data_IF_921389061540
#
_entry.id   IF_921389061540
#
_cell.length_a   1.000
_cell.length_b   1.000
_cell.length_c   1.000
_cell.angle_alpha   90.00
_cell.angle_beta   90.00
_cell.angle_gamma   90.00
#
_symmetry.space_group_name_H-M   'P 1'
#
loop_
_entity.id
_entity.type
_entity.pdbx_description
1 polymer ?
#
# COMPACT_ATOMS: atom_id res chain seq x y z
N UNK A 1 14.71 11.09 15.58
CA UNK A 1 14.16 9.87 15.27
C UNK A 1 14.62 10.06 13.51
N UNK A 2 15.27 8.65 13.15
CA UNK A 2 15.53 9.45 11.12
C UNK A 2 14.22 8.95 10.74
N UNK A 3 14.10 9.74 9.47
CA UNK A 3 13.03 9.84 8.61
C UNK A 3 12.41 8.20 8.35
N UNK A 4 13.53 7.32 7.70
CA UNK A 4 13.56 6.26 7.08
C UNK A 4 12.99 5.37 8.13
N UNK A 5 13.27 5.30 9.65
CA UNK A 5 12.40 4.53 10.54
C UNK A 5 11.10 4.82 10.66
N UNK A 6 10.51 6.06 10.73
CA UNK A 6 9.22 6.51 10.31
C UNK A 6 8.64 5.90 8.71
N UNK A 7 8.93 6.10 7.79
CA UNK A 7 8.68 5.71 6.74
C UNK A 7 8.47 3.94 7.03
N UNK A 8 9.47 3.30 7.37
CA UNK A 8 9.36 1.64 7.75
C UNK A 8 8.13 1.68 8.47
N UNK A 9 8.08 2.13 8.82
CA UNK A 9 7.08 2.09 10.50
C UNK A 9 6.19 2.26 9.68
N UNK A 10 5.46 3.12 8.93
CA UNK A 10 4.30 3.56 8.78
C UNK A 10 3.86 2.62 7.81
N UNK A 11 4.75 1.95 6.88
CA UNK A 11 4.76 1.29 5.78
C UNK A 11 4.27 -0.44 6.26
N UNK A 12 4.76 -0.71 6.95
CA UNK A 12 4.21 -2.09 8.42
C UNK A 12 3.00 -2.00 8.88
N UNK A 13 2.67 -0.76 9.52
CA UNK A 13 1.13 -0.52 9.82
C UNK A 13 0.36 -0.56 8.83
N UNK A 14 0.59 0.25 7.87
CA UNK A 14 -0.58 0.37 6.79
C UNK A 14 -0.72 -0.16 6.47
N UNK A 15 0.27 -1.59 5.51
CA UNK A 15 0.50 -3.37 4.92
C UNK A 15 -0.60 -4.28 6.06
N UNK A 16 -0.05 -4.25 7.22
CA UNK A 16 -1.22 -4.85 8.21
C UNK A 16 -2.71 -4.67 8.37
N UNK A 17 -2.82 -3.11 8.11
CA UNK A 17 -4.60 -2.54 7.99
C UNK A 17 -5.36 -3.06 7.01
N UNK A 18 -4.24 -2.75 5.61
CA UNK A 18 -4.97 -3.32 4.38
C UNK A 18 -5.21 -4.73 4.34
N UNK A 19 -4.24 -5.94 5.08
CA UNK A 19 -4.43 -7.44 5.19
C UNK A 19 -5.88 -7.54 6.35
N UNK A 20 -5.83 -7.02 7.20
CA UNK A 20 -6.30 -7.23 8.45
C UNK A 20 -8.06 -6.70 7.85
N UNK A 21 -8.09 -5.60 6.95
CA UNK A 21 -9.13 -5.16 6.65
C UNK A 21 -10.14 -5.96 5.51
N UNK A 22 -8.83 -7.09 5.05
CA UNK A 22 -9.34 -7.90 3.80
C UNK A 22 -9.84 -9.45 4.96
N UNK A 23 -9.20 -9.52 5.17
CA UNK A 23 -9.58 -10.57 6.66
C UNK A 23 -10.64 -10.38 7.32
N UNK A 24 -11.23 -9.29 7.41
CA UNK A 24 -12.79 -8.60 8.83
C UNK A 24 -13.77 -8.95 7.64
N UNK A 25 -13.46 -8.90 6.27
CA UNK A 25 -14.83 -9.92 5.45
C UNK A 25 -15.19 -10.97 6.17
N UNK A 26 -14.33 -12.30 6.70
CA UNK A 26 -14.35 -13.40 6.65
C UNK A 26 -14.84 -13.74 8.69
N UNK A 27 -13.71 -13.25 8.81
CA UNK A 27 -13.97 -12.47 10.61
C UNK A 27 -13.88 -11.43 11.01
N UNK A 28 -15.57 -11.07 11.03
CA UNK A 28 -15.83 -9.61 11.61
C UNK A 28 -15.92 -9.65 13.22
N UNK A 29 -14.90 -9.63 13.77
CA UNK A 29 -13.76 -9.52 15.04
C UNK A 29 -14.53 -7.52 14.98
N UNK A 30 -14.08 -7.66 15.83
CA UNK A 30 -14.45 -6.05 16.73
C UNK A 30 -13.29 -5.74 16.57
N UNK A 31 -12.15 -6.73 17.29
CA UNK A 31 -10.81 -6.70 17.24
C UNK A 31 -9.94 -6.23 16.21
N UNK A 32 -10.34 -7.10 15.22
CA UNK A 32 -10.00 -6.50 13.50
C UNK A 32 -10.34 -4.96 13.01
N UNK A 33 -11.71 -5.30 13.38
CA UNK A 33 -11.84 -3.48 13.10
C UNK A 33 -11.27 -2.35 13.63
N UNK A 34 -10.83 -2.63 15.04
CA UNK A 34 -10.30 -1.42 15.93
C UNK A 34 -8.66 -1.42 15.66
N UNK A 35 -8.30 -2.80 15.08
CA UNK A 35 -6.97 -3.14 15.01
C UNK A 35 -6.20 -1.67 13.16
N UNK A 36 -7.76 -2.16 12.41
CA UNK A 36 -7.59 -0.92 11.61
C UNK A 36 -7.69 0.37 11.53
N UNK A 37 -8.64 0.73 12.71
CA UNK A 37 -8.49 2.15 13.08
C UNK A 37 -7.85 2.38 13.17
N UNK A 38 -7.13 1.44 14.36
CA UNK A 38 -5.88 2.36 15.33
C UNK A 38 -4.43 2.17 14.26
N UNK A 39 -4.09 1.49 13.58
CA UNK A 39 -2.97 1.50 12.48
C UNK A 39 -3.19 2.59 11.41
N UNK A 40 -4.32 3.03 11.31
CA UNK A 40 -4.65 4.24 10.21
C UNK A 40 -4.27 5.72 11.24
N UNK A 41 -4.94 5.93 12.50
CA UNK A 41 -4.56 6.75 13.05
C UNK A 41 -2.88 6.65 13.75
N UNK A 42 -2.15 5.43 13.56
CA UNK A 42 -1.09 5.32 14.21
C UNK A 42 -0.40 5.90 12.89
N UNK A 43 -0.05 5.53 11.21
CA UNK A 43 0.22 5.59 10.05
C UNK A 43 -0.11 7.25 10.13
N UNK A 44 -1.09 7.81 10.34
CA UNK A 44 -1.03 9.33 10.15
C UNK A 44 -0.80 10.03 10.85
N UNK A 45 -0.60 9.56 12.42
CA UNK A 45 0.71 10.44 13.43
C UNK A 45 1.85 10.47 13.11
N UNK A 46 2.22 9.18 12.41
CA UNK A 46 3.59 9.02 12.28
C UNK A 46 3.80 9.58 10.67
N UNK A 47 2.60 10.05 9.49
CA UNK A 47 3.07 10.56 8.44
C UNK A 47 3.14 12.51 8.80
N UNK A 48 2.50 12.63 9.56
CA UNK A 48 2.47 14.09 10.20
C UNK A 48 3.76 14.34 10.78
N UNK A 49 4.21 13.47 11.38
CA UNK A 49 5.83 13.31 11.75
C UNK A 49 6.82 13.71 10.96
N UNK A 50 6.86 12.75 9.87
CA UNK A 50 7.59 12.43 8.62
C UNK A 50 7.58 14.23 8.21
N UNK A 51 6.26 14.48 7.37
CA UNK A 51 6.31 15.64 6.77
C UNK A 51 6.54 16.71 7.45
N UNK A 52 6.31 17.06 8.75
CA UNK A 52 6.97 18.15 9.86
C UNK A 52 8.79 18.14 9.29
N UNK A 53 8.95 16.65 9.39
CA UNK A 53 10.55 16.74 9.89
C UNK A 53 11.16 17.19 8.04
N UNK A 54 10.46 16.56 7.24
CA UNK A 54 10.97 17.21 5.49
C UNK A 54 10.81 18.60 5.49
N UNK A 55 9.47 19.64 6.16
CA UNK A 55 9.54 20.46 6.02
C UNK A 55 10.84 21.34 6.80
N UNK A 56 10.67 20.89 7.71
CA UNK A 56 12.13 21.45 8.88
C UNK A 56 13.40 21.64 7.92
N UNK A 57 13.57 20.29 7.22
CA UNK A 57 14.61 20.14 6.47
C UNK A 57 14.76 20.71 5.46
N UNK A 58 13.48 21.12 4.68
CA UNK A 58 13.91 21.80 3.45
C UNK A 58 13.97 23.54 4.12
N UNK A 59 13.09 24.24 5.13
CA UNK A 59 13.51 25.42 5.23
C UNK A 59 14.92 25.92 6.02
N UNK A 60 15.49 24.95 6.50
CA UNK A 60 16.46 25.03 7.04
C UNK A 60 17.65 24.19 6.37
N UNK A 61 17.83 24.23 5.26
CA UNK A 61 18.67 23.45 4.35
C UNK A 61 19.27 22.32 4.91
N UNK A 62 18.52 21.62 5.59
CA UNK A 62 19.10 20.21 6.12
C UNK A 62 19.07 18.97 5.45
N UNK A 63 19.46 18.85 4.39
CA UNK A 63 19.01 17.43 3.69
C UNK A 63 20.26 16.28 4.06
N UNK A 64 21.51 16.80 4.09
CA UNK A 64 22.37 15.84 4.74
C UNK A 64 22.32 15.47 6.18
N UNK A 65 21.78 15.89 6.79
CA UNK A 65 20.97 15.73 8.26
C UNK A 65 20.09 14.88 8.28
N UNK A 66 19.15 14.77 7.23
CA UNK A 66 18.47 14.01 7.13
C UNK A 66 18.68 12.72 6.53
N UNK A 67 20.43 12.12 5.84
CA UNK A 67 20.69 11.62 5.30
C UNK A 67 20.62 11.36 3.94
N UNK A 68 20.28 12.58 3.15
CA UNK A 68 19.90 12.78 2.07
C UNK A 68 20.76 13.02 1.10
N UNK A 69 21.12 12.67 0.22
CA UNK A 69 22.32 13.31 -1.11
C UNK A 69 22.03 14.74 -1.57
N UNK A 70 20.80 14.73 -1.62
CA UNK A 70 20.19 15.96 -2.62
C UNK A 70 19.30 16.27 -2.08
N UNK A 71 18.47 17.52 -2.37
CA UNK A 71 17.45 18.40 -1.94
C UNK A 71 16.49 17.90 -2.70
N UNK A 72 16.26 17.19 -3.57
CA UNK A 72 15.11 16.29 -4.55
C UNK A 72 14.58 15.41 -3.72
N UNK A 73 15.27 14.63 -3.17
CA UNK A 73 15.05 13.59 -1.98
C UNK A 73 13.77 13.89 -1.06
N UNK A 74 13.46 15.09 -0.63
CA UNK A 74 12.58 15.22 -0.15
C UNK A 74 11.12 15.40 -0.82
N UNK A 75 11.42 15.50 -2.19
CA UNK A 75 10.11 15.20 -2.68
C UNK A 75 9.54 13.84 -2.81
N UNK A 76 10.58 13.34 -3.17
CA UNK A 76 10.49 11.82 -3.18
C UNK A 76 10.19 10.82 -1.79
N UNK A 77 10.18 11.20 -0.58
CA UNK A 77 10.07 10.86 0.89
C UNK A 77 8.74 11.54 0.90
N UNK A 78 8.33 12.69 0.51
CA UNK A 78 6.59 12.87 0.52
C UNK A 78 5.82 12.23 -0.03
N UNK A 79 6.09 11.79 -1.67
CA UNK A 79 5.22 11.00 -2.41
C UNK A 79 5.19 9.68 -1.59
N UNK A 80 6.60 9.19 -1.19
CA UNK A 80 6.07 7.89 -0.36
C UNK A 80 5.53 8.03 0.87
N UNK A 81 5.50 8.61 1.89
CA UNK A 81 4.62 8.96 2.82
C UNK A 81 3.06 9.07 2.34
N UNK A 82 2.87 9.74 1.24
CA UNK A 82 1.43 10.06 0.58
C UNK A 82 0.93 8.23 0.11
N UNK A 83 1.19 7.90 -0.57
CA UNK A 83 1.24 6.48 -1.15
C UNK A 83 1.18 5.28 0.32
N UNK A 84 2.34 5.60 1.17
CA UNK A 84 1.65 5.01 2.90
C UNK A 84 0.45 5.23 3.21
N UNK A 85 0.01 6.82 3.93
CA UNK A 85 -0.95 7.48 4.10
C UNK A 85 -2.29 7.08 3.36
N UNK A 86 -2.08 6.98 1.94
CA UNK A 86 -2.83 6.15 1.46
C UNK A 86 -3.67 4.90 1.48
N UNK A 87 -2.66 3.72 1.35
CA UNK A 87 -3.14 2.59 1.65
C UNK A 87 -3.48 2.35 3.18
N UNK A 88 -3.44 2.98 4.14
CA UNK A 88 -3.83 2.75 5.40
C UNK A 88 -5.54 3.54 5.20
N UNK A 89 -5.37 4.64 4.59
CA UNK A 89 -6.52 5.22 4.67
C UNK A 89 -7.90 4.42 4.14
N UNK A 90 -7.66 3.19 2.95
CA UNK A 90 -8.42 2.35 1.90
C UNK A 90 -8.39 1.44 2.78
N UNK A 91 -7.48 0.97 3.74
CA UNK A 91 -8.17 0.14 4.56
C UNK A 91 -9.29 0.13 5.77
N UNK A 92 -9.47 1.69 6.20
CA UNK A 92 -10.02 2.49 7.15
C UNK A 92 -11.40 2.28 5.92
N UNK A 93 -11.48 2.67 4.70
CA UNK A 93 -12.66 2.63 4.12
C UNK A 93 -13.14 1.54 4.03
N UNK A 94 -12.62 0.39 3.53
CA UNK A 94 -13.15 -0.66 3.52
C UNK A 94 -13.58 -1.79 4.57
N UNK A 95 -13.37 -1.07 5.98
CA UNK A 95 -13.82 -1.50 7.01
C UNK A 95 -15.15 -0.54 7.29
N UNK A 96 -15.07 0.91 6.55
CA UNK A 96 -16.46 1.23 7.00
C UNK A 96 -17.83 0.69 6.02
N UNK A 97 -16.95 0.55 4.74
CA UNK A 97 -18.09 -0.49 3.76
C UNK A 97 -18.17 -1.32 4.36
N UNK A 98 -17.63 -2.18 5.10
CA UNK A 98 -17.94 -3.21 5.81
C UNK A 98 -18.82 -3.49 6.67
N UNK A 99 -18.95 -2.55 7.57
CA UNK A 99 -20.09 -1.97 8.54
C UNK A 99 -21.29 -1.56 7.92
N UNK A 100 -21.12 -0.88 6.86
CA UNK A 100 -22.54 -0.34 6.29
C UNK A 100 -23.01 -1.42 5.60
N UNK A 101 -22.76 -2.67 4.87
CA UNK A 101 -22.80 -3.53 4.45
C UNK A 101 -23.34 -4.59 5.35
N UNK A 102 -22.72 -4.46 6.36
CA UNK A 102 -23.17 -6.03 7.73
C UNK A 102 -24.92 -5.46 8.18
N UNK A 103 -25.04 -4.11 8.15
CA UNK A 103 -26.28 -3.33 8.81
C UNK A 103 -27.56 -4.00 7.76
N UNK A 104 -26.94 -3.65 6.67
CA UNK A 104 -27.62 -3.80 5.45
C UNK A 104 -28.46 -5.14 5.64
N UNK A 105 -27.31 -5.92 5.33
CA UNK A 105 -27.89 -7.97 5.30
C UNK A 105 -28.29 -8.42 6.58
N UNK A 106 -27.72 -7.44 7.90
CA UNK A 106 -28.30 -8.25 9.02
C UNK A 106 -30.06 -7.55 9.18
N UNK A 107 -30.34 -6.91 8.19
CA UNK A 107 -31.82 -6.53 8.12
C UNK A 107 -32.63 -7.20 6.69
N UNK A 108 -31.55 -7.73 6.32
CA UNK A 108 -32.12 -8.77 5.19
C UNK A 108 -32.12 -10.40 5.95
N UNK A 109 -31.21 -10.57 6.86
CA UNK A 109 -31.28 -11.98 7.67
C UNK A 109 -30.35 -13.09 6.17
N UNK A 110 -29.24 -12.29 5.65
CA UNK A 110 -28.14 -13.12 5.32
C UNK A 110 -27.30 -12.51 5.64
N UNK A 111 -26.13 -14.22 5.73
CA UNK A 111 -24.99 -13.60 6.04
C UNK A 111 -23.84 -13.77 5.19
N UNK A 112 -22.83 -12.92 5.26
CA UNK A 112 -21.75 -12.29 4.34
C UNK A 112 -20.93 -13.39 4.60
N UNK A 113 -20.72 -14.28 5.75
CA UNK A 113 -19.47 -15.53 5.55
C UNK A 113 -19.74 -16.02 4.32
N UNK A 114 -21.39 -16.85 4.16
CA UNK A 114 -22.10 -17.99 4.15
C UNK A 114 -21.86 -17.70 2.01
N UNK A 115 -22.01 -16.34 2.05
CA UNK A 115 -22.35 -15.74 0.54
C UNK A 115 -20.54 -15.05 -0.12
N UNK A 116 -19.57 -15.61 0.46
CA UNK A 116 -18.61 -15.35 -0.25
C UNK A 116 -17.95 -17.05 -0.55
N UNK A 117 -17.60 -16.70 -2.14
CA UNK A 117 -16.92 -17.79 -2.85
C UNK A 117 -15.27 -18.12 -2.37
N UNK A 118 -15.06 -19.69 -1.56
CA UNK A 118 -13.72 -19.68 -0.91
C UNK A 118 -12.76 -19.38 -1.86
N UNK A 119 -12.73 -19.67 -3.27
CA UNK A 119 -11.63 -19.83 -4.46
C UNK A 119 -11.94 -18.05 -4.63
N UNK A 120 -12.50 -17.34 -5.05
CA UNK A 120 -12.67 -16.04 -5.17
C UNK A 120 -11.74 -15.33 -4.28
N UNK A 121 -12.14 -15.72 -2.70
CA UNK A 121 -11.28 -15.16 -1.52
C UNK A 121 -9.46 -15.58 -1.46
N UNK A 122 -9.78 -16.91 -1.76
CA UNK A 122 -8.26 -17.51 -1.68
C UNK A 122 -7.65 -17.15 -2.36
N UNK A 123 -7.77 -16.62 -4.08
CA UNK A 123 -7.08 -15.92 -4.95
C UNK A 123 -6.72 -14.34 -4.60
N UNK A 124 -7.64 -13.55 -3.87
CA UNK A 124 -7.85 -12.01 -3.37
C UNK A 124 -6.62 -12.18 -2.15
N UNK A 125 -6.53 -12.83 -1.51
CA UNK A 125 -5.79 -13.33 -0.18
C UNK A 125 -4.14 -13.11 -1.14
N UNK A 126 -4.18 -14.56 -2.05
CA UNK A 126 -2.81 -14.48 -2.72
C UNK A 126 -2.65 -13.46 -3.44
N UNK A 127 -2.93 -12.42 -4.30
CA UNK A 127 -3.29 -11.33 -5.28
C UNK A 127 -2.53 -10.32 -3.99
N UNK A 128 -3.17 -9.85 -2.79
CA UNK A 128 -2.62 -8.82 -1.93
C UNK A 128 -1.32 -9.31 -1.39
N UNK A 129 -1.18 -10.33 -0.95
CA UNK A 129 0.48 -11.41 -0.60
C UNK A 129 1.19 -10.08 -1.66
N UNK A 130 1.01 -10.84 -2.86
CA UNK A 130 2.18 -10.12 -4.08
C UNK A 130 2.18 -9.19 -4.30
N UNK A 131 0.94 -8.07 -3.61
CA UNK A 131 1.08 -6.59 -3.29
C UNK A 131 2.24 -6.38 -2.47
N UNK A 132 2.20 -6.61 -1.05
CA UNK A 132 2.44 -6.75 0.14
C UNK A 132 3.97 -6.53 -0.28
N UNK A 133 4.03 -8.09 -0.61
CA UNK A 133 5.86 -8.13 -1.08
C UNK A 133 6.32 -6.92 -2.08
N UNK A 134 6.07 -7.17 -3.15
CA UNK A 134 6.23 -5.89 -4.15
C UNK A 134 6.33 -4.36 -3.67
N UNK A 135 5.82 -3.78 -2.66
CA UNK A 135 5.79 -2.93 -2.26
C UNK A 135 7.01 -2.81 -0.72
N UNK A 136 6.82 -3.64 -0.08
CA UNK A 136 8.52 -4.14 1.21
C UNK A 136 8.97 -3.70 -0.04
N UNK A 137 9.79 -4.93 -1.04
CA UNK A 137 10.85 -4.81 -1.54
C UNK A 137 10.90 -2.88 -2.67
N UNK A 138 10.11 -2.45 -2.88
CA UNK A 138 10.38 -1.35 -3.34
C UNK A 138 10.95 -0.43 -2.18
N UNK A 139 10.00 -0.51 -1.38
CA UNK A 139 10.76 0.70 0.16
C UNK A 139 12.05 0.30 0.39
N UNK A 140 12.69 -1.18 0.15
CA UNK A 140 13.80 -1.66 0.46
C UNK A 140 15.12 -1.17 -0.56
N UNK A 141 14.18 -1.49 -1.48
CA UNK A 141 15.29 -0.67 -3.12
C UNK A 141 15.41 0.40 -2.85
N UNK A 142 14.52 1.51 -2.25
CA UNK A 142 14.32 3.10 -1.87
C UNK A 142 15.74 3.16 -1.03
N UNK A 143 15.94 2.80 -0.15
CA UNK A 143 16.35 3.02 0.93
C UNK A 143 17.78 2.61 0.56
N UNK A 144 18.08 1.59 -0.19
CA UNK A 144 19.15 0.77 -0.56
C UNK A 144 19.64 1.66 -2.14
N UNK A 145 19.05 2.40 -2.30
CA UNK A 145 19.02 2.83 -3.87
C UNK A 145 19.42 1.70 -4.67
N UNK A 146 18.95 0.70 -4.63
CA UNK A 146 19.09 -0.82 -5.85
C UNK A 146 18.85 -0.32 -6.57
N UNK A 147 19.17 0.49 -8.14
CA UNK A 147 18.61 0.13 -9.25
C UNK A 147 18.36 -1.28 -9.41
N UNK A 148 18.99 -2.54 -9.41
CA UNK A 148 18.63 -3.32 -10.15
C UNK A 148 17.30 -4.16 -9.34
N UNK A 149 17.23 -3.58 -8.13
CA UNK A 149 15.99 -4.32 -7.47
C UNK A 149 14.72 -2.97 -7.81
N UNK A 150 14.97 -2.11 -8.36
CA UNK A 150 14.08 -1.29 -8.41
C UNK A 150 13.29 -1.47 -10.19
N UNK A 151 14.03 -2.07 -11.26
CA UNK A 151 14.10 -2.36 -12.26
C UNK A 151 13.40 -3.77 -12.16
N UNK A 152 13.64 -4.76 -11.28
CA UNK A 152 12.46 -5.74 -11.10
C UNK A 152 11.73 -5.24 -10.89
N UNK A 153 11.15 -4.44 -10.08
CA UNK A 153 10.03 -4.42 -9.42
C UNK A 153 8.96 -3.98 -10.59
N UNK A 154 9.59 -3.03 -11.38
CA UNK A 154 8.69 -2.82 -12.33
C UNK A 154 8.31 -3.55 -13.23
N UNK A 155 9.26 -4.66 -14.03
CA UNK A 155 9.40 -6.12 -14.15
C UNK A 155 8.14 -6.91 -13.49
N UNK A 156 7.70 -7.20 -12.38
CA UNK A 156 7.16 -8.34 -11.60
C UNK A 156 6.21 -7.66 -11.62
N UNK A 157 5.52 -5.86 -11.05
CA UNK A 157 4.11 -5.54 -11.58
C UNK A 157 3.41 -5.91 -12.94
N UNK A 158 4.43 -6.03 -14.18
CA UNK A 158 3.93 -5.93 -15.64
C UNK A 158 3.41 -7.53 -15.43
N UNK A 159 4.75 -8.65 -14.95
CA UNK A 159 3.39 -9.88 -14.81
C UNK A 159 2.48 -10.07 -13.56
N UNK A 160 2.29 -9.24 -13.02
CA UNK A 160 0.76 -9.33 -12.24
C UNK A 160 -0.71 -9.04 -12.95
N UNK A 161 -0.28 -8.28 -13.83
CA UNK A 161 -1.92 -7.56 -14.63
C UNK A 161 -2.46 -8.98 -14.98
N UNK A 162 -1.74 -9.72 -15.60
CA UNK A 162 -2.03 -11.04 -15.66
C UNK A 162 -3.36 -11.77 -14.67
N UNK A 163 -2.46 -12.04 -13.60
CA UNK A 163 -2.76 -12.61 -11.86
C UNK A 163 -4.12 -11.42 -12.28
N UNK A 164 -4.07 -10.51 -12.33
CA UNK A 164 -5.24 -9.08 -11.75
C UNK A 164 -6.25 -9.80 -12.54
N UNK A 165 -6.25 -9.86 -13.88
CA UNK A 165 -7.41 -10.25 -15.38
C UNK A 165 -7.95 -11.32 -14.96
N UNK A 166 -6.71 -12.61 -14.04
CA UNK A 166 -7.36 -13.96 -14.26
C UNK A 166 -8.67 -13.78 -13.01
N UNK A 167 -8.22 -13.50 -12.10
CA UNK A 167 -9.17 -12.88 -10.54
C UNK A 167 -10.70 -12.03 -11.11
N UNK A 168 -10.13 -10.99 -11.72
CA UNK A 168 -11.18 -10.05 -12.01
C UNK A 168 -12.33 -11.08 -13.03
N UNK A 169 -11.92 -12.51 -13.91
CA UNK A 169 -12.67 -12.93 -14.84
C UNK A 169 -13.74 -14.17 -13.49
N UNK A 170 -12.54 -14.53 -12.74
CA UNK A 170 -13.12 -15.49 -12.05
C UNK A 170 -14.48 -15.29 -10.83
N UNK A 171 -14.08 -13.82 -10.85
CA UNK A 171 -15.06 -13.10 -9.73
C UNK A 171 -16.33 -12.74 -10.85
N UNK A 172 -15.57 -12.13 -12.22
CA UNK A 172 -17.36 -11.86 -13.21
C UNK A 172 -18.32 -13.50 -13.29
N UNK A 173 -17.36 -14.87 -13.18
CA UNK A 173 -17.97 -15.63 -13.23
C UNK A 173 -19.03 -16.46 -12.59
N UNK A 174 -18.69 -16.25 -11.29
CA UNK A 174 -19.37 -16.45 -10.16
C UNK A 174 -20.52 -15.70 -9.96
N UNK A 175 -21.51 -16.64 -9.48
CA UNK A 175 -22.88 -15.85 -8.99
C UNK A 175 -22.59 -15.39 -7.60
N UNK A 176 -21.97 -14.10 -7.22
CA UNK A 176 -22.16 -13.54 -5.84
C UNK A 176 -23.02 -12.45 -6.18
N UNK A 177 -23.55 -12.47 -4.84
CA UNK A 177 -24.30 -11.38 -4.71
C UNK A 177 -23.61 -9.54 -5.33
N UNK A 178 -24.35 -8.91 -5.23
CA UNK A 178 -24.15 -7.34 -5.78
C UNK A 178 -23.11 -7.07 -4.98
N UNK A 179 -23.75 -7.19 -3.61
CA UNK A 179 -22.94 -6.20 -2.70
C UNK A 179 -21.64 -6.65 -2.30
N UNK A 180 -21.72 -8.20 -2.27
CA UNK A 180 -20.12 -9.01 -1.89
C UNK A 180 -19.30 -9.20 -3.09
N UNK A 181 -19.52 -8.89 -4.36
CA UNK A 181 -18.88 -8.40 -5.75
C UNK A 181 -18.49 -6.95 -5.70
N UNK A 182 -19.01 -6.56 -4.80
CA UNK A 182 -18.40 -4.53 -5.17
C UNK A 182 -17.52 -4.54 -3.55
N UNK A 183 -17.80 -5.46 -2.91
CA UNK A 183 -16.78 -5.24 -1.94
C UNK A 183 -15.30 -5.99 -2.49
N UNK A 184 -15.77 -6.84 -2.55
CA UNK A 184 -14.60 -7.80 -3.41
C UNK A 184 -13.27 -7.23 -3.95
N UNK A 185 -14.31 -6.39 -5.34
CA UNK A 185 -14.33 -5.48 -6.15
C UNK A 185 -13.03 -4.01 -5.82
N UNK A 186 -13.50 -4.01 -4.77
CA UNK A 186 -12.91 -2.84 -3.90
C UNK A 186 -11.83 -3.05 -3.11
N UNK A 187 -11.35 -4.04 -2.57
CA UNK A 187 -10.44 -5.17 -1.98
C UNK A 187 -9.54 -5.47 -3.05
N UNK A 188 -9.61 -6.15 -4.33
CA UNK A 188 -9.01 -6.29 -5.29
C UNK A 188 -8.34 -4.79 -5.82
N UNK A 189 -8.88 -3.63 -5.91
CA UNK A 189 -8.54 -2.16 -6.54
C UNK A 189 -7.75 -2.08 -5.71
N UNK A 190 -7.98 -1.89 -4.02
CA UNK A 190 -6.76 -1.32 -3.17
C UNK A 190 -5.78 -1.93 -3.19
N UNK A 191 -5.29 -3.48 -3.46
CA UNK A 191 -4.62 -4.29 -3.61
C UNK A 191 -3.92 -4.26 -4.86
N UNK A 192 -4.05 -3.78 -5.59
CA UNK A 192 -3.68 -3.57 -7.07
C UNK A 192 -3.02 -2.18 -7.53
N UNK A 193 -3.45 -0.74 -6.13
CA UNK A 193 -3.07 0.51 -5.65
C UNK A 193 -1.69 0.19 -5.11
N UNK A 194 -1.71 -0.66 -4.12
CA UNK A 194 -0.41 -1.15 -3.20
C UNK A 194 0.82 -1.33 -4.81
N UNK A 195 0.26 -2.40 -5.33
CA UNK A 195 1.02 -2.57 -6.33
C UNK A 195 1.71 -1.48 -7.69
N UNK A 196 0.97 -0.21 -7.74
CA UNK A 196 1.17 0.61 -8.61
C UNK A 196 1.82 1.13 -7.37
N UNK A 197 1.58 1.71 -5.94
CA UNK A 197 2.78 2.82 -5.09
C UNK A 197 3.71 1.69 -5.37
N UNK A 198 4.05 0.81 -5.28
CA UNK A 198 5.31 0.43 -5.73
C UNK A 198 6.35 0.22 -6.55
N UNK A 199 5.51 -0.10 -7.70
CA UNK A 199 6.12 0.93 -9.41
C UNK A 199 6.61 2.33 -9.11
N UNK A 200 5.68 3.26 -8.82
CA UNK A 200 6.15 4.45 -8.42
C UNK A 200 6.94 4.83 -7.69
N UNK A 201 7.23 4.13 -6.37
CA UNK A 201 8.47 4.03 -5.72
C UNK A 201 9.85 3.79 -6.06
N UNK A 202 9.84 2.26 -7.13
CA UNK A 202 11.04 1.82 -8.14
C UNK A 202 10.89 2.90 -8.95
N UNK A 203 10.29 3.54 -10.00
CA UNK A 203 10.70 4.18 -11.16
C UNK A 203 11.39 5.84 -10.46
N UNK A 204 10.94 6.51 -9.38
CA UNK A 204 11.56 7.16 -8.85
C UNK A 204 13.01 7.39 -8.50
N UNK A 205 13.04 5.69 -7.58
CA UNK A 205 14.69 5.33 -6.69
C UNK A 205 15.07 5.51 -8.49
N UNK A 206 14.72 4.51 -9.35
CA UNK A 206 15.52 4.44 -10.66
C UNK A 206 15.96 6.12 -11.15
N UNK A 207 15.30 6.92 -11.10
CA UNK A 207 15.51 8.11 -11.29
C UNK A 207 16.75 9.19 -11.10
N UNK A 208 16.31 8.45 -9.71
CA UNK A 208 17.33 8.91 -8.51
C UNK A 208 18.81 8.55 -8.70
N UNK A 209 19.11 7.73 -8.83
CA UNK A 209 20.07 6.26 -8.93
C UNK A 209 20.99 7.10 -10.71
N UNK A 210 19.99 7.15 -11.67
CA UNK A 210 20.68 8.14 -13.08
C UNK A 210 21.30 8.97 -12.66
N UNK A 211 20.78 10.31 -11.97
CA UNK A 211 20.77 11.78 -11.57
C UNK A 211 22.12 11.13 -10.95
N UNK A 212 22.29 10.53 -10.25
CA UNK A 212 23.70 10.06 -8.83
C UNK A 212 24.83 10.16 -10.35
N UNK A 213 24.46 9.42 -11.00
CA UNK A 213 25.45 8.65 -12.28
C UNK A 213 25.95 9.42 -13.11
N UNK A 214 24.80 10.41 -13.51
CA UNK A 214 25.08 11.39 -14.46
C UNK A 214 26.31 12.65 -14.11
N UNK A 215 25.72 12.97 -12.76
CA UNK A 215 26.65 13.79 -11.88
C UNK A 215 27.62 13.35 -11.37
N UNK A 216 27.90 12.47 -11.34
CA UNK A 216 29.57 11.76 -11.31
C UNK A 216 30.61 12.02 -12.29
N UNK A 217 29.71 12.15 -13.52
CA UNK A 217 30.47 11.93 -14.83
C UNK A 217 31.01 13.30 -15.00
N UNK A 218 30.22 14.47 -14.56
CA UNK A 218 30.72 15.83 -15.39
C UNK A 218 31.24 16.27 -13.99
N UNK A 219 31.61 15.60 -12.82
CA UNK A 219 33.13 16.15 -12.30
C UNK A 219 34.60 15.43 -12.51
N UNK A 220 34.53 14.61 -13.77
CA UNK A 220 35.87 14.55 -14.03
C UNK A 220 36.34 15.57 -15.80
#
# INVERSE_FOLDING_TARGET
FPIENAVRRMAVIALSANRDSILALKNRSKELFQSVINAHHDANRLGLYAVRQLKFGIERNLFRELGFRTPKEFLLYRIVVNNIESISKNALNTINNLTTLQKQIDEQLLFIKDAIDEEVYTQLLTFNSHAHQLFEESIKAMFKRDYFGAEKIITKRENFIQLENELIRLMTSKKLDPNIAAILRLMLDNSRRIMEYAKNIAELTLNRTVEEICTSFEIK
#
